data_IF_459309791670
#
_entry.id   IF_459309791670
#
_cell.length_a   1.000
_cell.length_b   1.000
_cell.length_c   1.000
_cell.angle_alpha   90.00
_cell.angle_beta   90.00
_cell.angle_gamma   90.00
#
_symmetry.space_group_name_H-M   'P 1'
#
loop_
_entity.id
_entity.type
_entity.pdbx_description
1 polymer ?
#
# COMPACT_ATOMS: atom_id res chain seq x y z
N UNK A 1 -54.78 25.44 85.28
CA UNK A 1 -54.06 25.15 84.29
C UNK A 1 -55.25 24.38 83.17
N UNK A 2 -55.77 24.50 82.33
CA UNK A 2 -56.66 23.86 81.78
C UNK A 2 -57.52 25.10 80.23
N UNK A 3 -57.50 24.76 79.94
CA UNK A 3 -58.32 25.91 78.79
C UNK A 3 -58.68 25.23 77.75
N UNK A 4 -59.81 25.13 76.79
CA UNK A 4 -60.37 24.35 75.99
C UNK A 4 -60.13 25.02 74.57
N UNK A 5 -59.72 24.49 73.46
CA UNK A 5 -60.28 24.48 72.06
C UNK A 5 -61.46 26.04 71.65
N UNK A 6 -60.46 26.57 70.63
CA UNK A 6 -61.19 27.62 69.49
C UNK A 6 -60.37 27.11 68.36
N UNK A 7 -61.35 26.63 67.18
CA UNK A 7 -61.69 26.61 66.00
C UNK A 7 -61.17 27.46 65.01
N UNK A 8 -59.92 27.89 63.90
CA UNK A 8 -60.38 28.32 62.69
C UNK A 8 -59.94 27.61 61.82
N UNK A 9 -61.20 28.27 61.24
CA UNK A 9 -60.74 27.24 59.13
C UNK A 9 -59.78 27.91 58.64
N UNK A 10 -58.84 27.61 57.90
CA UNK A 10 -58.10 28.11 56.67
C UNK A 10 -58.25 27.24 55.59
N UNK A 11 -58.91 27.48 54.49
CA UNK A 11 -59.32 26.56 53.27
C UNK A 11 -58.23 26.07 52.31
N UNK A 12 -58.54 25.28 51.53
CA UNK A 12 -58.03 24.30 51.16
C UNK A 12 -57.65 25.18 49.65
N UNK A 13 -56.50 25.13 49.40
CA UNK A 13 -56.21 25.10 48.06
C UNK A 13 -55.11 23.88 47.23
N UNK A 14 -55.82 22.74 46.51
CA UNK A 14 -55.45 21.57 45.78
C UNK A 14 -54.43 22.31 44.73
N UNK A 15 -53.25 22.46 45.01
CA UNK A 15 -51.97 22.18 43.86
C UNK A 15 -51.81 21.49 43.42
N UNK A 16 -52.76 20.68 42.24
CA UNK A 16 -51.69 19.47 41.45
C UNK A 16 -50.28 19.45 40.82
N UNK A 17 -49.11 19.48 41.26
CA UNK A 17 -48.08 19.62 40.85
C UNK A 17 -48.74 18.13 39.62
N UNK A 18 -48.71 18.49 38.26
CA UNK A 18 -47.95 17.67 37.32
C UNK A 18 -46.97 17.34 36.96
N UNK A 19 -46.13 15.75 37.71
CA UNK A 19 -45.35 15.33 37.40
C UNK A 19 -45.04 15.00 35.91
N UNK A 20 -44.66 15.04 34.81
CA UNK A 20 -43.97 15.23 33.24
C UNK A 20 -43.30 13.80 33.34
N UNK A 21 -43.24 13.15 32.86
CA UNK A 21 -42.02 11.85 32.43
C UNK A 21 -40.67 12.88 32.59
N UNK A 22 -39.82 12.23 32.70
CA UNK A 22 -38.24 12.30 32.68
C UNK A 22 -37.99 11.91 31.06
N UNK A 23 -37.89 13.40 30.62
CA UNK A 23 -37.21 13.23 28.79
C UNK A 23 -35.43 12.93 29.07
N UNK A 24 -35.85 11.52 29.10
CA UNK A 24 -33.76 11.10 28.56
C UNK A 24 -33.69 11.46 27.63
N UNK A 25 -33.20 12.54 28.47
CA UNK A 25 -32.10 12.93 27.02
C UNK A 25 -31.25 11.73 26.08
N UNK A 26 -31.71 11.95 24.85
CA UNK A 26 -31.02 11.04 23.97
C UNK A 26 -29.87 11.62 23.87
N UNK A 27 -28.45 11.33 24.63
CA UNK A 27 -27.11 11.71 24.28
C UNK A 27 -27.28 10.99 22.60
N UNK A 28 -27.32 11.79 21.67
CA UNK A 28 -26.90 11.64 20.26
C UNK A 28 -25.49 11.67 20.14
N UNK A 29 -25.86 10.23 19.96
CA UNK A 29 -23.66 9.77 19.33
C UNK A 29 -23.49 10.94 18.92
N UNK A 30 -22.56 11.15 18.65
CA UNK A 30 -22.33 12.25 17.32
C UNK A 30 -22.11 10.96 15.78
N UNK A 31 -22.56 11.48 15.25
CA UNK A 31 -23.07 11.20 14.16
C UNK A 31 -20.84 11.24 13.42
N UNK A 32 -20.98 10.18 12.91
CA UNK A 32 -19.23 9.52 12.34
C UNK A 32 -19.76 9.89 10.86
N UNK A 33 -19.90 11.29 10.81
CA UNK A 33 -19.87 11.57 9.08
C UNK A 33 -18.44 13.10 8.93
N UNK A 34 -17.49 12.71 9.68
CA UNK A 34 -16.31 13.51 9.09
C UNK A 34 -16.06 13.03 7.65
N UNK A 35 -16.09 13.63 6.54
CA UNK A 35 -14.88 13.41 5.68
C UNK A 35 -13.50 13.14 6.05
N UNK A 36 -12.64 12.55 5.73
CA UNK A 36 -11.65 12.52 6.49
C UNK A 36 -10.56 13.89 5.65
N UNK A 37 -10.41 14.40 6.56
CA UNK A 37 -9.87 15.97 6.61
C UNK A 37 -8.25 15.37 6.58
N UNK A 38 -8.03 16.74 5.27
CA UNK A 38 -6.36 16.89 5.12
C UNK A 38 -5.26 16.42 6.55
N UNK A 39 -4.32 16.17 6.72
CA UNK A 39 -3.41 15.82 8.06
C UNK A 39 -2.67 17.29 7.84
N UNK A 40 -3.17 17.79 9.55
CA UNK A 40 -2.12 18.88 10.26
C UNK A 40 -0.80 19.16 9.61
N UNK A 41 -0.71 20.17 9.86
CA UNK A 41 0.97 20.50 10.16
C UNK A 41 2.39 19.84 10.75
N UNK A 42 1.39 19.52 11.87
CA UNK A 42 2.10 18.63 13.17
C UNK A 42 1.55 17.53 12.87
N UNK A 43 1.12 16.87 12.79
CA UNK A 43 0.65 15.54 12.12
C UNK A 43 1.58 15.01 10.96
N UNK A 44 1.70 15.71 9.75
CA UNK A 44 2.89 15.89 8.76
C UNK A 44 4.29 15.80 9.49
N UNK A 45 4.48 16.75 10.17
CA UNK A 45 5.93 16.90 10.59
C UNK A 45 6.13 15.57 11.76
N UNK A 46 5.38 15.17 12.33
CA UNK A 46 5.03 13.43 13.04
C UNK A 46 5.21 12.38 11.98
N UNK A 47 4.57 12.28 10.86
CA UNK A 47 5.17 11.54 9.65
C UNK A 47 6.63 11.68 9.19
N UNK A 48 6.75 12.92 8.81
CA UNK A 48 8.57 13.27 8.60
C UNK A 48 9.50 12.38 9.97
N UNK A 49 9.60 12.68 10.51
CA UNK A 49 10.25 11.98 11.69
C UNK A 49 10.07 10.71 12.04
N UNK A 50 8.89 10.08 11.50
CA UNK A 50 8.61 8.48 11.45
C UNK A 50 9.54 7.86 10.36
N UNK A 51 9.59 8.92 9.29
CA UNK A 51 10.66 8.14 7.79
C UNK A 51 11.61 8.42 8.37
N UNK A 52 12.30 9.51 8.93
CA UNK A 52 13.88 9.74 9.36
C UNK A 52 14.12 8.74 10.39
N UNK A 53 13.42 7.82 11.16
CA UNK A 53 13.55 6.95 12.01
C UNK A 53 13.89 5.78 11.13
N UNK A 54 13.11 4.90 10.38
CA UNK A 54 13.26 4.33 9.38
C UNK A 54 14.56 4.00 8.48
N UNK A 55 15.03 5.47 8.16
CA UNK A 55 16.18 5.66 7.74
C UNK A 55 17.36 4.89 8.58
N UNK A 56 17.05 5.88 9.79
CA UNK A 56 18.36 5.66 11.13
C UNK A 56 18.72 4.10 10.85
N UNK A 57 17.19 3.21 11.38
CA UNK A 57 17.27 1.83 11.25
C UNK A 57 17.84 1.15 10.34
N UNK A 58 17.50 1.10 9.11
CA UNK A 58 18.93 1.17 7.42
C UNK A 58 20.59 1.79 8.01
N UNK A 59 20.29 2.66 8.60
CA UNK A 59 21.82 2.85 8.98
C UNK A 59 22.76 1.94 9.71
N UNK A 60 21.88 1.25 10.86
CA UNK A 60 22.56 0.58 11.41
C UNK A 60 22.78 -0.96 11.12
N UNK A 61 22.18 -1.21 9.82
CA UNK A 61 22.91 -2.55 9.03
C UNK A 61 24.07 -2.28 8.86
N UNK A 62 24.63 -1.29 8.33
CA UNK A 62 26.28 -0.72 7.82
C UNK A 62 27.17 -1.29 8.82
N UNK A 63 26.77 -0.67 9.98
CA UNK A 63 27.48 -1.10 11.74
C UNK A 63 27.51 -2.38 11.86
N UNK A 64 26.68 -3.25 11.23
CA UNK A 64 26.19 -4.73 12.09
C UNK A 64 26.83 -5.56 11.25
N UNK A 65 27.86 -6.48 11.77
CA UNK A 65 28.75 -7.70 10.64
C UNK A 65 27.74 -8.92 10.40
N UNK A 66 27.17 -9.54 11.70
CA UNK A 66 26.61 -10.68 12.27
C UNK A 66 25.01 -11.05 11.14
N UNK A 67 25.63 -12.37 10.80
CA UNK A 67 23.99 -12.55 9.71
C UNK A 67 22.52 -12.00 11.14
N UNK A 68 22.61 -12.77 12.02
CA UNK A 68 21.61 -13.03 13.01
C UNK A 68 21.26 -11.55 13.36
N UNK A 69 21.92 -10.37 14.06
CA UNK A 69 22.22 -9.36 13.73
C UNK A 69 21.17 -8.34 12.65
N UNK A 70 21.34 -8.54 11.20
CA UNK A 70 21.14 -8.03 10.51
C UNK A 70 19.47 -9.03 9.97
N UNK A 71 19.24 -10.07 9.96
CA UNK A 71 17.99 -10.74 10.45
C UNK A 71 17.49 -10.09 11.01
N UNK A 72 17.57 -9.30 12.38
CA UNK A 72 16.61 -9.18 13.32
C UNK A 72 16.54 -7.66 12.67
N UNK A 73 17.36 -6.87 12.27
CA UNK A 73 17.26 -5.39 12.01
C UNK A 73 16.51 -5.21 10.65
N UNK A 74 16.47 -6.21 9.79
CA UNK A 74 15.21 -6.07 8.91
C UNK A 74 14.17 -6.29 9.54
N UNK A 75 13.62 -7.43 10.21
CA UNK A 75 12.44 -7.80 11.00
C UNK A 75 11.59 -6.56 11.91
N UNK A 76 12.93 -5.91 12.18
CA UNK A 76 12.15 -4.77 12.78
C UNK A 76 11.80 -3.31 12.15
N UNK A 77 12.82 -3.15 11.12
CA UNK A 77 12.53 -2.28 9.80
C UNK A 77 11.15 -2.55 8.83
N UNK A 78 10.62 -3.84 8.97
CA UNK A 78 9.75 -4.33 8.51
C UNK A 78 8.74 -4.35 8.90
N UNK A 79 8.74 -4.31 10.49
CA UNK A 79 7.36 -3.68 11.50
C UNK A 79 7.08 -2.39 11.44
N UNK A 80 8.01 -1.61 11.73
CA UNK A 80 8.22 0.10 11.96
C UNK A 80 7.74 0.07 10.37
N UNK A 81 7.78 0.10 9.10
CA UNK A 81 7.55 0.63 7.95
C UNK A 81 5.96 -0.03 7.96
N UNK A 82 5.30 -1.13 8.47
CA UNK A 82 4.04 -1.66 8.86
C UNK A 82 3.50 -0.62 8.93
N UNK A 83 3.78 -0.19 10.64
CA UNK A 83 3.39 0.45 11.56
C UNK A 83 2.91 1.75 10.64
N UNK A 84 3.86 2.44 9.83
CA UNK A 84 3.95 3.40 9.54
C UNK A 84 2.92 3.59 8.57
N UNK A 85 2.48 2.60 7.97
CA UNK A 85 1.49 2.51 6.47
C UNK A 85 0.05 2.36 7.58
N UNK A 86 0.23 1.51 8.71
CA UNK A 86 -1.05 1.33 9.23
C UNK A 86 -1.16 2.47 9.93
N UNK A 87 -0.72 3.15 10.49
CA UNK A 87 -1.32 4.90 11.18
C UNK A 87 -1.63 5.45 10.28
N UNK A 88 -1.00 6.02 8.82
CA UNK A 88 -1.68 6.25 7.75
C UNK A 88 -3.47 5.80 7.10
N UNK A 89 -3.24 4.43 7.54
CA UNK A 89 -4.27 3.67 6.54
C UNK A 89 -5.56 3.95 8.03
N UNK A 90 -5.54 3.88 8.50
CA UNK A 90 -6.39 3.65 10.37
C UNK A 90 -6.58 4.89 10.47
N UNK A 91 -5.78 5.97 10.55
CA UNK A 91 -6.33 7.87 11.06
C UNK A 91 -6.97 8.26 9.88
N UNK A 92 -6.09 8.18 8.49
CA UNK A 92 -6.82 8.95 7.29
C UNK A 92 -7.35 8.06 6.02
N UNK A 93 -7.68 6.79 6.54
CA UNK A 93 -8.45 5.98 5.61
C UNK A 93 -7.60 5.88 4.25
N UNK A 94 -6.08 5.94 4.21
CA UNK A 94 -5.56 5.84 3.35
C UNK A 94 -5.39 4.54 2.82
N UNK A 95 -5.78 4.11 1.41
CA UNK A 95 -5.85 2.80 1.07
C UNK A 95 -6.42 2.39 -0.56
N UNK A 96 -6.53 1.51 -0.70
CA UNK A 96 -7.40 0.72 -2.08
C UNK A 96 -8.19 0.76 -2.02
N UNK A 97 -9.80 1.36 -2.86
CA UNK A 97 -11.28 1.14 -2.40
C UNK A 97 -11.24 -0.44 -1.77
N UNK A 98 -10.81 -1.27 -1.57
CA UNK A 98 -10.76 -2.57 -1.24
C UNK A 98 -10.16 -2.83 -0.05
N UNK A 99 -9.17 -2.22 0.76
CA UNK A 99 -8.92 -1.78 2.33
C UNK A 99 -9.90 -0.94 3.07
N UNK A 100 -10.55 0.28 2.14
CA UNK A 100 -11.97 1.34 3.23
C UNK A 100 -12.47 0.43 4.14
N UNK A 101 -12.32 0.82 5.46
CA UNK A 101 -13.19 0.75 6.06
C UNK A 101 -13.15 -0.64 6.98
N UNK A 102 -11.86 -1.63 6.70
CA UNK A 102 -11.01 -2.36 7.51
C UNK A 102 -9.95 -1.30 7.97
N UNK A 103 -9.82 -2.15 9.30
CA UNK A 103 -8.68 -1.37 10.29
C UNK A 103 -7.26 -2.39 9.49
N UNK A 104 -5.94 -1.69 9.77
CA UNK A 104 -4.86 -1.88 8.78
C UNK A 104 -4.46 -3.56 8.80
N UNK A 105 -4.73 -4.15 10.36
CA UNK A 105 -4.69 -5.36 10.86
C UNK A 105 -5.72 -6.44 10.03
N UNK A 106 -6.40 -6.07 9.23
CA UNK A 106 -7.62 -6.22 8.83
C UNK A 106 -7.23 -6.98 7.02
N UNK A 107 -6.66 -5.69 6.96
CA UNK A 107 -5.73 -5.32 5.10
C UNK A 107 -4.93 -6.59 4.33
N UNK A 108 -3.81 -7.05 6.02
CA UNK A 108 -2.96 -7.78 5.56
C UNK A 108 -3.55 -10.12 4.78
N UNK A 109 -2.72 -10.60 4.80
CA UNK A 109 -3.47 -12.32 4.09
C UNK A 109 -3.77 -12.67 5.37
N UNK A 110 -3.59 -12.12 6.37
CA UNK A 110 -4.08 -12.81 7.56
C UNK A 110 -5.50 -12.73 7.69
N UNK A 111 -6.73 -12.50 6.91
CA UNK A 111 -8.08 -13.22 6.93
C UNK A 111 -8.08 -14.88 7.52
N UNK A 112 -7.10 -15.68 7.63
CA UNK A 112 -7.09 -16.99 7.93
C UNK A 112 -6.48 -16.96 8.52
N UNK A 113 -6.00 -16.30 9.85
CA UNK A 113 -5.38 -16.75 11.33
C UNK A 113 -4.24 -15.89 11.78
N UNK A 114 -4.49 -14.91 12.86
CA UNK A 114 -3.56 -14.65 13.39
C UNK A 114 -1.91 -13.95 12.89
N UNK A 115 -2.50 -12.08 13.41
CA UNK A 115 -1.28 -11.78 13.26
C UNK A 115 -1.24 -10.84 12.23
N UNK A 116 -2.28 -9.32 12.46
CA UNK A 116 -2.12 -8.60 11.27
C UNK A 116 -1.20 -7.93 10.80
N UNK A 117 -0.25 -8.55 10.44
CA UNK A 117 1.23 -8.11 9.21
C UNK A 117 1.86 -8.98 8.70
N UNK A 118 1.95 -8.15 7.09
CA UNK A 118 1.80 -8.33 6.53
C UNK A 118 3.45 -9.10 6.64
N UNK A 119 3.91 -10.52 6.22
CA UNK A 119 5.08 -11.44 5.99
C UNK A 119 6.04 -10.74 5.41
N UNK A 120 7.18 -10.81 5.83
CA UNK A 120 8.81 -10.13 5.29
C UNK A 120 8.82 -10.91 3.63
N UNK A 121 9.47 -10.20 3.30
CA UNK A 121 9.69 -10.64 1.61
C UNK A 121 10.89 -12.23 2.05
N UNK A 122 10.12 -13.04 1.36
CA UNK A 122 10.65 -14.27 1.19
C UNK A 122 11.82 -14.36 0.29
N UNK A 123 12.91 -15.12 0.31
CA UNK A 123 14.12 -15.15 -0.47
C UNK A 123 15.10 -13.92 -0.67
N UNK A 124 14.61 -12.76 -0.26
CA UNK A 124 15.31 -11.53 -0.27
C UNK A 124 16.53 -11.66 0.89
N UNK A 125 17.75 -11.11 1.02
CA UNK A 125 18.60 -11.55 1.76
C UNK A 125 19.35 -10.18 2.40
N UNK A 126 19.20 -9.80 3.84
CA UNK A 126 19.40 -8.80 4.68
C UNK A 126 20.39 -7.80 3.89
N UNK A 127 20.99 -8.16 3.27
CA UNK A 127 21.94 -6.57 2.01
C UNK A 127 20.69 -6.28 0.85
N UNK A 128 20.11 -7.37 0.26
CA UNK A 128 19.30 -7.03 -0.66
C UNK A 128 18.19 -5.79 -0.50
N UNK A 129 17.96 -6.43 0.81
CA UNK A 129 16.77 -5.92 1.35
C UNK A 129 17.35 -4.22 2.01
N UNK A 130 18.31 -4.36 2.36
CA UNK A 130 19.06 -3.51 3.22
C UNK A 130 18.76 -1.92 1.71
N UNK A 131 19.60 -2.18 0.76
CA UNK A 131 19.53 -1.60 -0.23
C UNK A 131 18.33 -0.94 -1.19
N UNK A 132 17.14 -1.90 -0.97
CA UNK A 132 15.94 -1.87 -1.57
C UNK A 132 15.00 -0.86 -0.72
N UNK A 133 15.25 -0.89 0.30
CA UNK A 133 14.64 -0.25 1.56
C UNK A 133 15.26 1.16 2.04
N UNK A 134 16.58 2.00 1.26
CA UNK A 134 17.42 2.55 1.30
C UNK A 134 16.86 3.81 -0.20
N UNK A 135 16.73 3.32 -0.79
CA UNK A 135 15.73 3.67 -2.12
C UNK A 135 14.60 4.04 -1.68
N UNK A 136 13.56 3.10 -1.20
CA UNK A 136 12.43 3.75 -0.97
C UNK A 136 11.91 4.68 0.20
N UNK A 137 12.75 4.68 1.58
CA UNK A 137 13.10 5.77 2.45
C UNK A 137 13.58 7.28 1.87
N UNK A 138 14.76 7.12 0.90
CA UNK A 138 14.75 8.38 0.30
C UNK A 138 13.38 8.83 0.01
N UNK A 139 12.68 8.56 -1.25
CA UNK A 139 11.69 8.66 -1.72
C UNK A 139 10.70 9.00 -0.97
N UNK A 140 10.34 8.22 0.35
CA UNK A 140 9.58 8.53 1.04
C UNK A 140 9.94 9.81 1.88
N UNK A 141 11.12 10.35 1.88
CA UNK A 141 11.52 11.63 2.68
C UNK A 141 11.20 12.82 1.70
N UNK A 142 11.35 12.51 0.63
CA UNK A 142 11.15 13.47 -1.02
C UNK A 142 9.62 13.87 -0.79
N UNK A 143 8.72 12.58 -1.15
CA UNK A 143 7.22 12.97 -0.96
C UNK A 143 6.73 13.60 0.41
N UNK A 144 7.25 13.60 1.30
CA UNK A 144 7.09 13.96 2.59
C UNK A 144 7.31 15.18 3.02
N UNK A 145 8.57 15.69 1.91
CA UNK A 145 8.94 17.06 2.11
C UNK A 145 8.14 17.87 0.97
N UNK A 146 7.53 17.64 0.15
CA UNK A 146 6.71 18.05 -0.75
C UNK A 146 5.23 18.22 -0.32
N UNK A 147 5.05 17.24 0.78
CA UNK A 147 3.77 17.35 1.83
C UNK A 147 3.66 18.28 2.62
N UNK A 148 4.34 18.58 3.26
CA UNK A 148 4.82 19.61 4.24
C UNK A 148 4.90 20.78 3.64
N UNK A 149 5.66 21.14 2.11
CA UNK A 149 5.30 22.46 1.71
C UNK A 149 4.03 23.10 0.75
N UNK A 150 3.11 21.74 1.02
CA UNK A 150 1.51 22.18 0.72
C UNK A 150 0.89 22.92 1.55
N UNK A 151 0.54 23.67 0.96
CA UNK A 151 -0.64 24.81 1.63
C UNK A 151 -2.26 24.37 1.73
N UNK A 152 -2.47 24.14 0.61
CA UNK A 152 -3.63 23.69 0.07
C UNK A 152 -3.81 22.01 0.72
N UNK A 153 -5.46 22.22 1.15
CA UNK A 153 -5.50 20.93 2.00
C UNK A 153 -6.29 19.84 1.07
N UNK A 154 -6.56 20.31 -0.20
CA UNK A 154 -7.24 19.35 -0.82
C UNK A 154 -5.72 18.75 -1.50
N UNK A 155 -4.97 19.60 -2.23
CA UNK A 155 -3.40 18.73 -3.11
C UNK A 155 -2.71 17.74 -1.61
N UNK A 156 -2.36 18.87 -0.16
CA UNK A 156 -2.29 17.66 0.65
C UNK A 156 -2.72 16.56 0.82
N UNK A 157 -4.41 15.72 0.57
CA UNK A 157 -5.11 15.18 1.32
C UNK A 157 -4.26 13.95 0.05
N UNK A 158 -4.52 14.76 -1.02
CA UNK A 158 -4.00 13.93 -2.67
C UNK A 158 -2.71 13.19 -2.58
N UNK A 159 -1.67 14.03 -2.43
CA UNK A 159 -0.28 13.83 -2.24
C UNK A 159 -0.17 12.86 -0.66
N UNK A 160 -0.52 13.24 0.36
CA UNK A 160 -0.81 11.84 1.32
C UNK A 160 -1.23 10.48 0.66
N UNK A 161 -2.49 10.93 0.10
CA UNK A 161 -2.76 9.41 -0.90
C UNK A 161 -1.85 8.63 -1.47
N UNK A 162 -1.29 9.46 -2.40
CA UNK A 162 -0.10 8.79 -3.50
C UNK A 162 0.99 8.44 -2.33
N UNK A 163 1.73 9.36 -1.53
CA UNK A 163 2.65 8.69 -1.05
C UNK A 163 2.18 7.21 -0.35
N UNK A 164 1.30 6.95 0.11
CA UNK A 164 0.67 5.87 0.55
C UNK A 164 0.87 4.71 -0.37
N UNK A 165 0.27 5.04 -1.14
CA UNK A 165 0.20 3.97 -2.49
C UNK A 165 1.23 3.79 -2.61
N UNK A 166 2.55 4.46 -2.98
CA UNK A 166 3.36 4.28 -3.83
C UNK A 166 4.26 3.19 -2.66
N UNK A 167 4.05 3.39 -1.02
CA UNK A 167 4.86 2.70 -0.44
C UNK A 167 4.17 1.60 -0.63
N UNK A 168 2.82 1.13 -0.59
CA UNK A 168 2.24 -0.03 -0.74
C UNK A 168 2.89 -0.35 -1.84
N UNK A 169 3.01 0.06 -3.03
CA UNK A 169 3.57 -0.76 -4.12
C UNK A 169 4.97 -0.95 -4.30
N UNK A 170 5.90 -0.54 -3.52
CA UNK A 170 6.65 -0.55 -3.09
C UNK A 170 7.16 -1.57 -2.10
N UNK A 171 6.28 -1.94 -1.03
CA UNK A 171 6.32 -3.41 -0.46
C UNK A 171 6.02 -4.75 -1.00
N UNK A 172 4.73 -4.15 -1.96
CA UNK A 172 4.48 -5.28 -2.32
C UNK A 172 5.05 -5.78 -3.91
N UNK A 173 5.82 -5.02 -4.50
CA UNK A 173 7.16 -5.35 -5.32
C UNK A 173 8.21 -6.03 -4.79
N UNK A 174 8.55 -5.82 -3.54
CA UNK A 174 10.25 -6.58 -2.56
C UNK A 174 9.19 -7.82 -1.92
N UNK A 175 7.67 -8.27 -2.80
CA UNK A 175 7.01 -9.08 -1.84
C UNK A 175 6.65 -10.23 -3.40
N UNK A 176 7.77 -10.14 -4.50
CA UNK A 176 7.09 -10.51 -5.70
C UNK A 176 6.07 -10.11 -6.51
N UNK A 177 5.37 -8.92 -5.87
CA UNK A 177 4.11 -8.65 -6.59
C UNK A 177 3.89 -7.40 -7.51
N UNK A 178 5.36 -7.22 -7.62
CA UNK A 178 5.01 -5.86 -8.59
C UNK A 178 4.87 -5.97 -10.04
N UNK A 179 4.53 -6.92 -9.99
CA UNK A 179 3.90 -7.27 -11.68
C UNK A 179 2.12 -6.48 -11.68
N UNK A 180 1.72 -6.38 -10.60
CA UNK A 180 0.97 -6.04 -10.19
C UNK A 180 0.39 -4.57 -11.14
N UNK A 181 1.67 -3.71 -10.88
CA UNK A 181 1.71 -2.23 -10.97
C UNK A 181 2.76 -2.12 -12.26
N UNK A 182 2.94 -3.45 -12.98
CA UNK A 182 4.39 -3.21 -13.81
C UNK A 182 3.75 -3.43 -15.31
N UNK A 183 3.14 -2.35 -15.47
CA UNK A 183 2.36 -1.65 -16.93
C UNK A 183 1.45 -2.51 -18.13
N UNK A 184 0.88 -1.43 -18.52
CA UNK A 184 -0.61 -1.72 -19.59
C UNK A 184 -1.48 -1.64 -19.24
N UNK A 185 -2.38 -1.41 -18.04
CA UNK A 185 -3.57 -1.13 -17.89
C UNK A 185 -4.48 -0.82 -16.94
N UNK A 186 -4.14 0.79 -16.29
CA UNK A 186 -4.80 1.91 -16.67
C UNK A 186 -4.44 3.12 -17.18
N UNK A 187 -5.27 3.98 -17.62
CA UNK A 187 -6.84 4.01 -17.92
C UNK A 187 -6.72 5.35 -18.81
N UNK A 188 -7.98 5.52 -18.90
CA UNK A 188 -7.88 6.89 -19.95
C UNK A 188 -8.56 7.94 -18.97
N UNK A 189 -7.88 8.46 -18.10
CA UNK A 189 -7.94 9.88 -17.27
C UNK A 189 -7.32 10.46 -16.31
N UNK A 190 -5.88 10.10 -16.25
CA UNK A 190 -4.54 11.08 -15.39
C UNK A 190 -3.88 11.33 -16.35
N UNK A 191 -3.95 12.54 -17.04
CA UNK A 191 -3.52 13.41 -17.98
C UNK A 191 -3.96 15.16 -17.81
N UNK A 192 -4.37 15.39 -16.77
CA UNK A 192 -5.40 16.68 -16.97
C UNK A 192 -4.80 17.48 -15.72
N UNK A 193 -3.22 17.19 -14.96
CA UNK A 193 -2.80 18.09 -14.47
C UNK A 193 -1.61 19.25 -14.97
N UNK A 194 -1.70 20.28 -15.07
CA UNK A 194 -0.79 20.83 -15.61
C UNK A 194 0.25 21.19 -14.76
N UNK A 195 1.30 21.04 -15.02
CA UNK A 195 2.32 21.12 -14.12
C UNK A 195 3.30 20.57 -12.68
N UNK A 196 4.00 19.38 -13.56
CA UNK A 196 5.50 19.28 -12.81
C UNK A 196 5.99 18.23 -14.03
N UNK A 197 6.52 19.45 -14.12
CA UNK A 197 8.51 18.97 -15.01
C UNK A 197 9.42 19.37 -13.95
N UNK A 198 9.99 18.61 -13.26
CA UNK A 198 11.07 18.70 -12.92
C UNK A 198 11.69 17.53 -11.99
N UNK A 199 12.36 16.92 -12.16
CA UNK A 199 13.56 16.35 -11.45
C UNK A 199 13.81 14.69 -11.55
N UNK A 200 14.60 14.09 -12.26
CA UNK A 200 15.27 12.87 -11.92
C UNK A 200 14.75 11.69 -12.27
N UNK A 201 15.57 11.52 -13.64
CA UNK A 201 15.57 10.13 -14.72
C UNK A 201 16.50 9.35 -13.56
N UNK A 202 15.67 8.09 -12.53
CA UNK A 202 16.07 6.89 -12.20
C UNK A 202 14.24 5.74 -11.63
N UNK A 203 14.44 5.03 -12.52
CA UNK A 203 14.28 3.34 -12.03
C UNK A 203 12.92 3.34 -11.36
N UNK A 204 11.63 3.17 -11.95
CA UNK A 204 10.76 2.97 -11.33
C UNK A 204 10.53 1.34 -12.18
N UNK A 205 11.17 0.25 -12.59
CA UNK A 205 11.31 -0.71 -13.57
C UNK A 205 10.95 -2.12 -12.13
N UNK A 206 9.98 -3.27 -12.28
CA UNK A 206 9.79 -4.39 -11.55
C UNK A 206 10.70 -5.18 -10.66
N UNK A 207 10.73 -5.70 -10.06
CA UNK A 207 11.88 -6.46 -9.16
C UNK A 207 12.39 -7.48 -10.53
N UNK A 208 13.50 -8.14 -10.22
CA UNK A 208 13.95 -8.76 -11.18
C UNK A 208 13.48 -9.90 -11.31
N UNK A 209 13.17 -10.76 -12.26
CA UNK A 209 13.03 -12.10 -12.14
C UNK A 209 14.57 -12.45 -12.18
N UNK A 210 15.02 -13.28 -11.46
CA UNK A 210 16.62 -13.38 -10.98
C UNK A 210 18.29 -13.17 -12.06
N UNK A 211 17.58 -12.95 -13.05
CA UNK A 211 18.33 -11.39 -13.53
C UNK A 211 17.29 -10.39 -14.58
N UNK A 212 17.90 -9.26 -14.96
CA UNK A 212 17.01 -8.44 -15.56
C UNK A 212 17.13 -8.88 -17.04
N UNK A 213 15.87 -9.26 -17.87
CA UNK A 213 15.91 -9.44 -18.80
C UNK A 213 17.12 -8.72 -19.92
N UNK A 214 17.40 -9.23 -20.91
CA UNK A 214 17.95 -9.09 -22.04
C UNK A 214 17.45 -8.19 -22.49
N UNK A 215 18.39 -7.07 -23.37
CA UNK A 215 17.63 -5.69 -24.05
C UNK A 215 16.74 -5.41 -23.05
N UNK A 216 15.97 -4.87 -22.22
CA UNK A 216 14.93 -4.41 -21.10
C UNK A 216 14.24 -3.79 -21.76
N UNK A 217 14.76 -2.90 -22.93
CA UNK A 217 13.83 -2.02 -23.73
C UNK A 217 13.22 -2.06 -24.84
N UNK A 218 13.44 -3.31 -25.42
CA UNK A 218 13.30 -4.23 -26.58
C UNK A 218 11.54 -4.07 -26.53
N UNK A 219 10.77 -4.46 -27.79
CA UNK A 219 9.25 -4.65 -27.71
C UNK A 219 8.89 -6.25 -27.25
N UNK A 220 10.24 -6.89 -27.61
CA UNK A 220 9.80 -8.12 -26.66
C UNK A 220 10.01 -8.64 -25.41
N UNK A 221 10.98 -7.81 -24.70
CA UNK A 221 10.90 -7.78 -23.35
C UNK A 221 10.03 -6.91 -22.58
N UNK A 222 9.34 -6.13 -23.04
CA UNK A 222 8.09 -5.36 -22.47
C UNK A 222 7.07 -6.34 -22.85
N UNK A 223 7.00 -7.23 -23.88
CA UNK A 223 5.83 -8.17 -24.04
C UNK A 223 5.57 -9.32 -23.05
N UNK A 224 7.35 -9.54 -22.77
CA UNK A 224 7.59 -10.89 -21.75
C UNK A 224 7.28 -10.28 -20.35
N UNK A 225 7.39 -8.81 -20.38
CA UNK A 225 7.04 -8.12 -18.46
C UNK A 225 5.68 -7.80 -18.41
N UNK A 226 4.51 -8.17 -19.76
CA UNK A 226 3.48 -7.55 -19.18
C UNK A 226 3.08 -8.84 -19.31
N UNK A 227 3.17 -10.05 -20.06
CA UNK A 227 2.17 -11.52 -20.04
C UNK A 227 2.63 -12.42 -19.28
N UNK A 228 4.34 -12.59 -19.62
CA UNK A 228 4.78 -14.02 -18.79
C UNK A 228 4.64 -13.84 -16.82
N UNK A 229 4.28 -12.82 -16.72
CA UNK A 229 5.03 -12.35 -15.56
C UNK A 229 3.94 -12.21 -14.67
N UNK A 230 2.42 -12.96 -15.25
CA UNK A 230 0.85 -12.82 -14.43
C UNK A 230 0.51 -13.77 -13.58
N UNK A 231 1.38 -14.51 -13.58
CA UNK A 231 1.14 -16.11 -12.51
C UNK A 231 2.46 -16.72 -11.85
N UNK A 232 3.75 -16.25 -12.47
CA UNK A 232 5.07 -15.99 -11.58
C UNK A 232 5.81 -15.53 -12.06
N UNK A 233 7.06 -15.51 -11.56
CA UNK A 233 8.38 -14.66 -12.37
C UNK A 233 8.46 -15.44 -13.93
N UNK A 234 9.36 -13.88 -14.27
CA UNK A 234 9.11 -14.35 -15.79
C UNK A 234 10.48 -15.56 -15.79
N UNK A 235 10.36 -16.07 -16.96
CA UNK A 235 11.30 -17.17 -16.45
C UNK A 235 12.74 -16.24 -17.51
N UNK A 236 13.74 -16.31 -17.62
CA UNK A 236 15.36 -16.22 -17.88
C UNK A 236 15.59 -17.05 -19.05
N UNK A 237 15.69 -16.20 -20.75
CA UNK A 237 15.74 -16.66 -21.60
C UNK A 237 16.97 -17.65 -21.90
N UNK A 238 17.76 -18.14 -21.59
CA UNK A 238 19.32 -18.84 -20.80
C UNK A 238 18.31 -20.33 -20.63
N UNK A 239 17.52 -20.57 -19.43
CA UNK A 239 16.71 -21.13 -19.29
C UNK A 239 16.80 -22.49 -20.65
N UNK A 240 16.54 -22.39 -21.33
CA UNK A 240 16.18 -23.18 -22.79
C UNK A 240 16.71 -22.47 -23.74
N UNK A 241 17.01 -23.46 -25.19
CA UNK A 241 17.15 -23.26 -26.26
C UNK A 241 16.63 -22.49 -27.10
N UNK A 242 17.20 -21.97 -27.88
CA UNK A 242 16.43 -21.56 -29.16
C UNK A 242 15.35 -22.43 -30.00
N UNK A 243 15.13 -23.54 -29.86
CA UNK A 243 14.46 -24.50 -30.59
C UNK A 243 13.35 -24.71 -29.48
N UNK A 244 13.50 -24.78 -28.28
CA UNK A 244 12.85 -25.37 -27.13
C UNK A 244 11.71 -24.14 -27.03
N UNK A 245 12.07 -22.95 -27.33
CA UNK A 245 11.32 -21.79 -26.68
C UNK A 245 10.14 -21.66 -27.36
N UNK A 246 9.90 -22.18 -28.43
CA UNK A 246 8.55 -22.43 -28.91
C UNK A 246 7.76 -22.84 -28.49
N UNK A 247 8.24 -24.12 -28.39
CA UNK A 247 6.83 -25.06 -27.68
C UNK A 247 6.77 -24.85 -25.70
N UNK A 248 8.11 -24.23 -25.30
CA UNK A 248 7.75 -23.31 -23.77
C UNK A 248 6.39 -22.26 -23.86
N UNK A 249 6.55 -21.50 -25.01
CA UNK A 249 5.86 -20.04 -25.19
C UNK A 249 4.43 -20.50 -25.55
N UNK A 250 4.64 -21.58 -26.41
CA UNK A 250 3.10 -21.94 -27.05
C UNK A 250 2.09 -22.81 -26.00
N UNK A 251 3.02 -23.80 -25.14
CA UNK A 251 2.16 -24.10 -23.81
C UNK A 251 1.91 -22.99 -23.14
N UNK A 252 2.38 -21.92 -22.86
CA UNK A 252 1.90 -21.22 -21.85
C UNK A 252 0.98 -20.44 -22.53
N UNK A 253 0.40 -20.50 -23.89
CA UNK A 253 -0.07 -19.14 -24.20
C UNK A 253 -1.60 -20.32 -24.35
N UNK A 254 -1.55 -21.57 -24.56
CA UNK A 254 -2.72 -22.58 -24.31
C UNK A 254 -3.29 -22.34 -22.91
N UNK A 255 -2.34 -22.24 -21.52
CA UNK A 255 -2.67 -22.26 -20.41
C UNK A 255 -3.22 -20.76 -20.39
N UNK A 256 -2.78 -19.48 -20.51
CA UNK A 256 -3.31 -18.60 -20.29
C UNK A 256 -4.55 -18.22 -21.10
N UNK A 257 -4.74 -18.92 -22.22
CA UNK A 257 -6.36 -18.86 -22.79
C UNK A 257 -6.93 -19.40 -22.23
N UNK A 258 -6.72 -20.51 -21.10
CA UNK A 258 -7.86 -21.34 -20.63
C UNK A 258 -9.12 -20.76 -20.13
N UNK A 259 -9.07 -19.70 -19.70
CA UNK A 259 -10.51 -19.26 -19.09
C UNK A 259 -10.20 -19.19 -17.84
N UNK A 260 -9.00 -18.35 -17.93
CA UNK A 260 -8.58 -18.12 -16.16
C UNK A 260 -9.18 -16.49 -15.94
N UNK A 261 -9.92 -16.13 -15.02
CA UNK A 261 -10.46 -14.98 -14.76
C UNK A 261 -9.41 -13.96 -14.61
N UNK A 262 -9.24 -13.31 -15.37
CA UNK A 262 -8.53 -11.77 -15.22
C UNK A 262 -7.14 -11.89 -15.51
N UNK A 263 -7.05 -12.89 -16.34
CA UNK A 263 -5.40 -13.39 -17.17
C UNK A 263 -5.62 -13.06 -17.88
N UNK A 264 -4.78 -12.21 -18.84
CA UNK A 264 -4.69 -11.56 -20.50
C UNK A 264 -3.78 -12.37 -21.04
N UNK A 265 -4.16 -13.16 -22.36
CA UNK A 265 -3.38 -13.48 -23.25
C UNK A 265 -3.10 -12.73 -24.40
N UNK A 266 -1.42 -13.01 -24.90
CA UNK A 266 -1.38 -11.63 -26.09
C UNK A 266 -1.83 -12.29 -27.48
N UNK A 267 -2.04 -10.89 -28.32
CA UNK A 267 -2.38 -11.43 -29.52
C UNK A 267 -1.14 -12.18 -30.23
N UNK A 268 -1.89 -12.94 -31.29
CA UNK A 268 -1.13 -13.69 -32.59
C UNK A 268 0.44 -13.26 -32.54
N UNK A 269 0.30 -11.58 -32.84
CA UNK A 269 1.35 -10.58 -32.99
C UNK A 269 2.35 -11.04 -32.48
N UNK A 270 1.61 -10.54 -30.86
CA UNK A 270 2.36 -9.90 -29.61
C UNK A 270 3.28 -11.39 -28.76
N UNK A 271 2.42 -12.81 -29.43
CA UNK A 271 3.08 -13.93 -28.97
C UNK A 271 4.07 -14.04 -29.84
N UNK A 272 3.83 -14.09 -30.88
CA UNK A 272 5.23 -14.38 -32.69
C UNK A 272 6.66 -13.40 -31.64
N UNK A 273 6.32 -12.08 -31.18
CA UNK A 273 7.22 -11.16 -30.88
C UNK A 273 8.48 -11.68 -29.39
N UNK A 274 7.09 -12.11 -28.50
CA UNK A 274 7.59 -13.11 -27.23
C UNK A 274 8.62 -13.82 -27.86
N UNK A 275 7.91 -15.10 -28.61
CA UNK A 275 8.80 -16.21 -28.89
C UNK A 275 10.12 -15.39 -29.71
N UNK A 276 10.39 -14.77 -30.91
CA UNK A 276 11.20 -13.92 -31.40
C UNK A 276 12.13 -13.68 -30.13
N UNK A 277 11.79 -12.75 -29.43
CA UNK A 277 12.77 -12.35 -28.40
C UNK A 277 13.25 -13.75 -27.28
N UNK A 278 12.67 -14.38 -26.67
CA UNK A 278 13.32 -15.65 -26.38
C UNK A 278 14.10 -16.72 -26.76
N UNK A 279 13.98 -16.92 -27.87
CA UNK A 279 14.58 -17.72 -29.01
C UNK A 279 16.15 -16.59 -29.29
N UNK A 280 16.42 -15.24 -29.97
CA UNK A 280 17.21 -14.44 -29.44
C UNK A 280 18.23 -14.49 -28.60
N UNK A 281 17.54 -14.66 -27.41
CA UNK A 281 18.51 -14.43 -26.10
C UNK A 281 18.45 -15.59 -25.22
N UNK A 282 18.28 -16.95 -26.11
CA UNK A 282 18.22 -18.06 -25.59
C UNK A 282 19.38 -18.78 -24.94
N UNK A 283 19.84 -19.64 -24.12
CA UNK A 283 21.11 -20.06 -24.30
C UNK A 283 21.70 -20.40 -25.81
N UNK A 284 22.72 -20.68 -25.59
CA UNK A 284 23.91 -20.96 -26.93
C UNK A 284 23.63 -22.48 -27.21
#
# INVERSE_FOLDING_TARGET
>A
MTMSHGIALAALLTGLMSVGPPVLAQAQAPAMTSTPSAPTDAQVSELQRQVEMLQKQLDQFDASPGAAARQQLMQQHWQSMQGYMGEMHDRWGMGYPWMKGHPWSMTGPGMMGGGGSWPLPQGVTPDQYNQQMRDYTQRMQEQMSKIAQTTDPEERQRLMQEHWQGMYQSIQTMRGRGWMWGGGMMGPGMMTAPGMMGGGMMGGGPPPSSNPLPEAKSAGAKLVSTYCVQCHAAPAPTLHTAQEWSTVTQRMHIRMNSGWPGIKAPTEKEMKSIVAYMQKNARQ
#
